data_IF_978810106684
#
_entry.id   IF_978810106684
#
_cell.length_a   1.000
_cell.length_b   1.000
_cell.length_c   1.000
_cell.angle_alpha   90.00
_cell.angle_beta   90.00
_cell.angle_gamma   90.00
#
_symmetry.space_group_name_H-M   'P 1'
#
loop_
_entity.id
_entity.type
_entity.pdbx_description
1 polymer ?
#
# COMPACT_ATOMS: atom_id res chain seq x y z
N UNK A 1 8.64 -22.89 -5.85
CA UNK A 1 8.94 -21.38 -5.59
C UNK A 1 8.08 -20.63 -6.20
N UNK A 2 7.20 -19.54 -4.97
CA UNK A 2 6.38 -19.21 -5.43
C UNK A 2 7.06 -17.98 -5.73
N UNK A 3 6.29 -16.53 -6.69
CA UNK A 3 6.76 -15.78 -7.43
C UNK A 3 7.57 -15.09 -6.02
N UNK A 4 8.20 -13.91 -6.50
CA UNK A 4 9.37 -13.77 -6.20
C UNK A 4 8.82 -11.96 -5.07
N UNK A 5 8.81 -12.00 -3.99
CA UNK A 5 8.22 -10.92 -3.33
C UNK A 5 8.70 -9.72 -4.16
N UNK A 6 9.92 -9.53 -4.16
CA UNK A 6 10.29 -7.94 -5.21
C UNK A 6 10.07 -8.04 -6.45
N UNK A 7 9.85 -6.88 -7.28
CA UNK A 7 9.73 -6.96 -8.65
C UNK A 7 10.14 -5.25 -9.32
N UNK A 8 11.77 -5.58 -10.04
CA UNK A 8 12.04 -4.35 -10.27
C UNK A 8 11.39 -3.56 -11.26
N UNK A 9 11.20 -2.40 -11.21
CA UNK A 9 11.16 -1.68 -12.39
C UNK A 9 11.27 -0.13 -12.14
N UNK A 10 11.56 0.36 -13.77
CA UNK A 10 11.82 1.66 -14.02
C UNK A 10 10.52 2.65 -13.87
N UNK A 11 10.33 3.73 -12.76
CA UNK A 11 9.51 4.44 -13.24
C UNK A 11 10.34 5.96 -13.88
N UNK A 12 9.60 6.95 -14.54
CA UNK A 12 10.23 8.05 -15.09
C UNK A 12 9.95 9.22 -14.20
N UNK A 13 9.90 8.75 -12.94
CA UNK A 13 10.12 9.98 -11.90
C UNK A 13 9.38 9.15 -10.56
N UNK A 14 9.69 9.88 -9.38
CA UNK A 14 9.16 9.45 -8.02
C UNK A 14 7.94 9.43 -7.74
N UNK A 15 7.14 10.99 -8.57
CA UNK A 15 6.01 11.14 -8.72
C UNK A 15 4.89 9.80 -9.61
N UNK A 16 5.71 9.43 -10.42
CA UNK A 16 4.82 8.47 -11.19
C UNK A 16 4.52 7.15 -10.50
N UNK A 17 5.72 6.56 -10.00
CA UNK A 17 5.96 5.75 -9.08
C UNK A 17 4.76 6.12 -7.80
N UNK A 18 4.86 7.02 -7.05
CA UNK A 18 3.51 7.51 -6.28
C UNK A 18 2.54 7.10 -6.64
N UNK A 19 2.02 7.60 -7.63
CA UNK A 19 0.91 7.91 -8.33
C UNK A 19 0.23 6.15 -8.73
N UNK A 20 1.28 5.24 -9.34
CA UNK A 20 1.36 3.96 -9.96
C UNK A 20 1.10 3.10 -8.00
N UNK A 21 1.81 3.65 -6.96
CA UNK A 21 1.68 2.51 -5.80
C UNK A 21 0.27 2.86 -5.19
N UNK A 22 -0.29 3.84 -5.70
CA UNK A 22 -1.31 4.25 -4.29
C UNK A 22 -2.50 3.38 -5.10
N UNK A 23 -3.09 3.25 -6.35
CA UNK A 23 -3.32 2.53 -7.06
C UNK A 23 -3.58 1.35 -6.88
N UNK A 24 -2.68 0.24 -6.39
CA UNK A 24 -2.04 -1.10 -6.11
C UNK A 24 -2.69 -1.33 -4.89
N UNK A 25 -3.94 -2.08 -5.09
CA UNK A 25 -4.16 -3.48 -3.23
C UNK A 25 -3.24 -3.98 -3.08
N UNK A 26 -2.17 -4.65 -3.92
CA UNK A 26 -1.48 -5.68 -3.75
C UNK A 26 -0.14 -5.44 -3.61
N UNK A 27 0.22 -3.87 -3.85
CA UNK A 27 1.22 -3.59 -3.77
C UNK A 27 1.59 -3.23 -2.44
N UNK A 28 2.56 -3.62 -1.70
CA UNK A 28 2.77 -3.33 0.04
C UNK A 28 3.30 -1.55 -0.10
N UNK A 29 4.62 -1.54 -0.79
CA UNK A 29 5.37 -0.15 -0.66
C UNK A 29 6.14 -0.36 -2.76
N UNK A 30 6.46 1.05 -2.83
CA UNK A 30 7.60 1.11 -3.96
C UNK A 30 8.72 1.63 -3.51
N UNK A 31 9.66 1.10 -3.13
CA UNK A 31 11.13 1.52 -2.69
C UNK A 31 12.26 1.43 -3.90
N UNK A 32 12.67 2.85 -3.43
CA UNK A 32 14.31 3.22 -4.58
C UNK A 32 15.19 2.60 -3.85
N UNK A 33 15.77 1.69 -4.40
CA UNK A 33 17.04 0.88 -3.82
C UNK A 33 18.13 1.76 -3.96
N UNK A 34 18.98 2.01 -2.86
CA UNK A 34 20.57 2.75 -2.41
C UNK A 34 21.32 1.53 -2.74
N UNK A 35 21.43 0.08 -1.91
CA UNK A 35 22.43 -1.11 -2.39
C UNK A 35 21.45 -2.25 -1.90
N UNK A 36 21.45 -3.35 -3.00
CA UNK A 36 21.71 -4.44 -2.91
C UNK A 36 22.14 -5.36 -2.78
N UNK A 37 22.13 -6.84 -2.63
CA UNK A 37 22.74 -8.42 -2.92
C UNK A 37 21.98 -9.01 -2.47
N UNK A 38 22.45 -10.70 -2.43
CA UNK A 38 21.68 -12.28 -1.98
C UNK A 38 22.29 -11.98 -0.70
N UNK A 39 23.28 -11.42 0.32
CA UNK A 39 23.90 -11.17 1.64
C UNK A 39 23.79 -9.63 2.03
N UNK A 40 23.80 -9.53 3.08
CA UNK A 40 24.44 -8.52 4.10
C UNK A 40 25.77 -8.15 3.53
N UNK A 41 26.97 -8.91 3.30
CA UNK A 41 27.94 -8.45 2.61
C UNK A 41 28.11 -7.95 1.53
N UNK A 42 27.25 -8.85 0.64
CA UNK A 42 27.15 -8.06 -1.16
C UNK A 42 27.01 -7.12 -0.84
N UNK A 43 25.38 -6.71 -0.33
CA UNK A 43 24.83 -5.76 0.05
C UNK A 43 25.57 -4.11 0.32
N UNK A 44 26.66 -4.63 1.50
CA UNK A 44 27.32 -3.23 2.16
C UNK A 44 28.57 -3.31 1.46
N UNK A 45 28.92 -4.09 0.20
CA UNK A 45 30.21 -4.13 -0.41
C UNK A 45 29.48 -3.52 -1.81
N UNK A 46 28.17 -3.80 -2.02
CA UNK A 46 27.58 -2.56 -3.22
C UNK A 46 27.91 -1.02 -3.01
N UNK A 47 26.92 -0.63 -0.81
CA UNK A 47 27.21 0.67 -0.90
C UNK A 47 28.76 0.91 -0.86
N UNK A 48 29.49 0.55 -0.36
CA UNK A 48 30.63 0.82 -0.48
C UNK A 48 31.39 1.41 -1.67
N UNK A 49 30.90 0.79 -2.64
CA UNK A 49 31.32 1.06 -4.26
C UNK A 49 31.22 2.28 -4.65
N UNK A 50 30.01 2.76 -4.04
CA UNK A 50 29.10 3.65 -4.89
C UNK A 50 30.04 4.99 -4.76
N UNK A 51 29.99 5.43 -5.70
CA UNK A 51 30.77 7.22 -5.94
C UNK A 51 29.86 8.12 -5.13
N UNK A 52 31.11 9.02 -4.31
CA UNK A 52 30.13 10.40 -3.77
C UNK A 52 29.06 10.64 -4.58
N UNK A 53 28.95 11.34 -6.00
CA UNK A 53 28.14 11.52 -6.65
C UNK A 53 26.63 10.88 -6.77
N UNK A 54 27.11 9.78 -6.94
CA UNK A 54 25.52 8.91 -6.70
C UNK A 54 25.35 8.72 -5.37
N UNK A 55 25.99 8.56 -4.32
CA UNK A 55 25.71 9.27 -2.98
C UNK A 55 24.40 10.41 -2.95
N UNK A 56 25.33 11.24 -3.16
CA UNK A 56 24.42 12.62 -2.89
C UNK A 56 23.59 12.69 -3.99
N UNK A 57 23.12 11.94 -5.19
CA UNK A 57 21.84 11.74 -5.92
C UNK A 57 20.77 10.54 -5.31
N UNK A 58 21.14 9.71 -4.26
CA UNK A 58 20.26 9.39 -3.33
C UNK A 58 19.89 10.23 -2.14
N UNK A 59 20.65 10.96 -1.97
CA UNK A 59 20.09 11.85 -0.58
C UNK A 59 19.55 12.89 -1.24
N UNK A 60 19.56 13.04 -2.20
CA UNK A 60 19.32 14.50 -2.88
C UNK A 60 17.40 14.68 -2.55
N UNK A 61 16.44 13.36 -2.48
CA UNK A 61 15.27 13.50 -1.97
C UNK A 61 15.05 13.55 -0.60
N UNK A 62 16.12 13.60 0.61
CA UNK A 62 16.15 13.81 1.89
C UNK A 62 16.84 14.79 2.15
N UNK A 63 17.02 15.37 1.27
CA UNK A 63 17.99 16.98 1.32
C UNK A 63 17.95 18.38 2.35
N UNK A 64 16.09 18.23 2.59
CA UNK A 64 14.73 19.01 3.37
C UNK A 64 15.53 19.20 4.84
N UNK A 65 16.43 17.98 5.44
CA UNK A 65 16.78 18.08 7.06
C UNK A 65 15.81 17.12 7.69
N UNK A 66 14.56 16.84 7.05
CA UNK A 66 13.18 16.05 7.82
C UNK A 66 13.75 14.67 8.51
N UNK A 67 13.07 14.78 9.76
CA UNK A 67 13.67 13.26 10.64
C UNK A 67 13.50 11.83 9.70
N UNK A 68 14.32 11.43 10.02
CA UNK A 68 13.89 9.90 9.03
C UNK A 68 14.52 8.16 9.85
N UNK A 69 14.25 7.68 10.10
CA UNK A 69 14.16 6.67 10.52
C UNK A 69 14.58 5.40 9.54
N UNK A 70 15.07 3.84 10.00
CA UNK A 70 15.61 2.90 9.62
C UNK A 70 14.21 1.40 10.07
N UNK A 71 13.70 1.35 9.38
CA UNK A 71 12.71 0.12 9.46
C UNK A 71 13.50 -1.49 8.98
N UNK A 72 13.08 -2.34 9.68
CA UNK A 72 14.00 -3.74 9.12
C UNK A 72 12.46 -4.57 8.84
N UNK A 73 12.75 -5.01 7.84
CA UNK A 73 11.75 -5.77 7.17
C UNK A 73 11.98 -7.33 6.79
N UNK A 74 11.63 -7.99 6.85
CA UNK A 74 11.87 -10.08 6.83
C UNK A 74 10.68 -10.46 6.31
N UNK A 75 10.78 -10.24 4.78
CA UNK A 75 9.94 -12.04 4.32
C UNK A 75 10.37 -13.32 4.37
N UNK A 76 9.67 -14.26 3.59
CA UNK A 76 9.54 -15.78 4.03
C UNK A 76 10.04 -16.12 5.21
N UNK A 77 10.21 -15.69 6.11
CA UNK A 77 10.74 -16.14 7.21
C UNK A 77 9.48 -17.27 7.87
N UNK A 78 7.91 -17.08 7.31
CA UNK A 78 7.16 -17.43 7.94
C UNK A 78 6.63 -16.55 9.55
N UNK A 79 7.14 -15.74 9.88
CA UNK A 79 6.70 -14.85 11.24
C UNK A 79 5.98 -13.63 11.35
N UNK A 80 4.69 -14.03 11.81
CA UNK A 80 4.29 -12.69 11.50
C UNK A 80 4.85 -11.42 12.12
N UNK A 81 5.13 -10.89 11.29
CA UNK A 81 5.22 -9.29 11.42
C UNK A 81 6.90 -9.03 12.12
N UNK A 82 8.01 -8.98 11.60
CA UNK A 82 9.06 -8.40 12.24
C UNK A 82 10.40 -9.06 11.23
N UNK A 83 11.59 -8.40 11.77
CA UNK A 83 12.61 -8.84 11.13
C UNK A 83 13.33 -10.01 12.40
N UNK A 84 12.84 -10.48 13.28
CA UNK A 84 13.60 -11.74 14.19
C UNK A 84 14.97 -10.65 14.98
N UNK A 85 15.58 -9.92 13.93
CA UNK A 85 16.96 -9.25 14.82
C UNK A 85 16.73 -8.60 16.07
N UNK A 86 17.86 -9.42 16.65
CA UNK A 86 17.93 -8.53 18.15
C UNK A 86 18.61 -7.31 17.71
N UNK A 87 18.41 -6.09 19.35
CA UNK A 87 18.65 -4.53 18.60
C UNK A 87 20.42 -4.63 17.97
N UNK A 88 21.42 -5.21 18.99
CA UNK A 88 22.79 -5.86 18.66
C UNK A 88 22.83 -5.98 16.46
N UNK A 89 22.38 -7.01 16.48
CA UNK A 89 22.40 -7.65 15.31
C UNK A 89 21.62 -6.61 14.07
N UNK A 90 20.64 -5.43 14.36
CA UNK A 90 20.14 -4.17 13.92
C UNK A 90 21.26 -3.13 13.50
N UNK A 91 21.92 -3.12 14.77
CA UNK A 91 23.02 -1.85 14.93
C UNK A 91 24.29 -2.25 13.75
N UNK A 92 24.51 -3.74 14.00
CA UNK A 92 26.07 -4.27 13.31
C UNK A 92 25.40 -3.96 11.72
N UNK A 93 23.62 -4.41 11.42
CA UNK A 93 23.61 -3.98 10.30
C UNK A 93 23.68 -2.78 9.91
N UNK A 94 23.39 -1.83 10.41
CA UNK A 94 23.52 -0.16 10.03
C UNK A 94 24.73 0.20 9.79
N UNK A 95 25.79 -0.02 10.57
CA UNK A 95 27.08 0.19 10.94
C UNK A 95 27.53 0.00 9.10
N UNK A 96 27.50 -1.42 8.89
CA UNK A 96 27.70 -1.82 7.52
C UNK A 96 27.66 -1.11 6.46
N UNK A 97 26.21 -0.96 7.29
CA UNK A 97 25.90 0.28 5.36
C UNK A 97 26.13 1.90 5.88
N UNK A 98 26.86 2.21 7.02
CA UNK A 98 27.76 3.46 7.17
C UNK A 98 27.75 4.57 6.00
N UNK A 99 28.72 4.40 4.75
CA UNK A 99 28.89 5.36 3.84
C UNK A 99 27.44 5.18 2.97
N UNK A 100 26.31 5.11 3.23
CA UNK A 100 24.73 5.61 2.74
C UNK A 100 24.33 6.12 3.75
N UNK A 101 24.80 6.32 5.29
CA UNK A 101 23.83 6.46 6.33
C UNK A 101 24.36 7.55 7.10
N UNK A 102 25.63 8.03 6.91
CA UNK A 102 26.76 8.89 7.74
C UNK A 102 26.00 9.84 7.62
N UNK A 103 26.03 10.45 6.34
CA UNK A 103 26.08 11.85 5.58
C UNK A 103 24.36 12.94 5.41
N UNK A 104 23.52 11.63 5.78
CA UNK A 104 22.13 11.80 5.62
C UNK A 104 21.52 12.99 6.59
N UNK A 105 20.85 14.08 6.05
CA UNK A 105 20.77 15.15 7.04
C UNK A 105 19.58 14.81 7.72
N UNK A 106 19.43 15.60 8.88
CA UNK A 106 18.27 15.27 9.94
C UNK A 106 18.16 14.50 10.40
N UNK A 107 17.63 14.60 11.71
CA UNK A 107 17.58 14.04 13.28
C UNK A 107 17.14 12.14 12.37
N UNK A 108 17.12 11.69 13.34
CA UNK A 108 16.68 10.23 13.31
C UNK A 108 15.85 9.90 14.51
N UNK A 109 14.34 9.70 14.18
CA UNK A 109 13.09 9.80 14.38
C UNK A 109 12.10 8.43 14.71
N UNK A 110 12.71 7.62 15.80
CA UNK A 110 11.95 6.38 15.66
C UNK A 110 11.17 6.44 15.61
N UNK A 111 9.66 7.14 16.43
CA UNK A 111 8.53 7.24 16.82
C UNK A 111 7.76 7.28 15.01
N UNK A 112 7.21 5.88 14.57
CA UNK A 112 6.27 6.20 12.97
C UNK A 112 5.55 7.09 12.98
N UNK A 113 4.64 8.04 13.96
CA UNK A 113 3.12 8.81 13.51
C UNK A 113 4.44 10.11 13.93
N UNK A 114 5.29 10.42 14.34
CA UNK A 114 6.24 11.43 14.72
C UNK A 114 5.83 12.96 13.72
N UNK A 115 5.49 13.87 13.85
CA UNK A 115 5.27 15.16 12.63
C UNK A 115 6.64 15.60 12.07
N UNK A 116 7.87 15.31 13.00
CA UNK A 116 8.94 15.27 11.95
C UNK A 116 9.48 14.14 11.60
N UNK A 117 9.43 13.29 11.43
CA UNK A 117 9.38 12.09 10.71
C UNK A 117 8.88 11.79 9.28
N UNK A 118 9.82 12.73 8.09
CA UNK A 118 9.33 12.81 6.67
C UNK A 118 9.97 11.46 5.66
N UNK A 119 10.98 11.23 6.13
CA UNK A 119 11.44 10.23 5.29
C UNK A 119 11.63 8.79 5.94
N UNK A 120 11.53 7.45 5.50
CA UNK A 120 11.96 6.25 6.29
C UNK A 120 12.70 5.60 5.13
N UNK A 121 13.58 5.17 5.27
CA UNK A 121 14.81 3.94 4.91
C UNK A 121 14.06 2.32 5.19
N UNK A 122 14.15 1.17 4.01
CA UNK A 122 13.77 0.36 4.61
C UNK A 122 14.63 -0.55 4.19
N UNK A 123 15.48 -1.67 5.16
CA UNK A 123 16.09 -2.57 5.15
C UNK A 123 15.20 -3.94 4.81
N UNK A 124 15.13 -4.65 3.90
CA UNK A 124 14.31 -5.66 3.54
C UNK A 124 15.59 -6.73 3.24
N UNK A 125 14.86 -7.78 3.92
CA UNK A 125 15.43 -9.45 3.40
C UNK A 125 14.35 -10.24 2.85
N UNK A 126 14.68 -10.42 2.00
CA UNK A 126 13.96 -11.76 1.42
C UNK A 126 14.86 -13.28 1.93
N UNK A 127 13.78 -14.16 2.28
CA UNK A 127 14.27 -15.32 2.83
C UNK A 127 13.66 -16.47 2.00
N UNK A 128 14.49 -17.42 0.88
CA UNK A 128 13.85 -18.59 0.51
C UNK A 128 12.74 -19.18 1.70
N UNK A 129 11.66 -19.44 1.07
CA UNK A 129 10.47 -20.18 1.89
C UNK A 129 11.64 -21.21 2.54
N UNK A 130 10.82 -21.82 3.77
CA UNK A 130 11.17 -22.66 4.79
C UNK A 130 10.41 -23.79 3.71
N UNK A 131 11.94 -25.04 3.60
CA UNK A 131 11.62 -26.25 3.38
C UNK A 131 10.93 -27.15 4.64
N UNK A 132 9.45 -27.43 4.48
CA UNK A 132 9.15 -28.71 5.53
C UNK A 132 10.67 -29.68 5.52
N UNK A 133 10.90 -29.29 6.75
CA UNK A 133 12.00 -30.55 7.58
C UNK A 133 10.93 -31.50 7.70
N UNK A 134 11.15 -33.14 7.85
CA UNK A 134 10.70 -34.21 8.25
C UNK A 134 11.08 -34.11 9.70
N UNK A 135 10.11 -33.36 10.64
CA UNK A 135 10.15 -33.20 11.75
C UNK A 135 9.05 -32.00 12.28
N UNK A 136 8.81 -31.36 11.59
CA UNK A 136 8.38 -29.53 11.94
C UNK A 136 8.92 -28.74 12.34
N UNK A 137 10.05 -28.47 12.32
CA UNK A 137 10.80 -27.37 12.35
C UNK A 137 11.27 -26.64 11.19
N UNK A 138 10.59 -25.49 11.01
CA UNK A 138 11.17 -24.68 9.68
C UNK A 138 12.15 -23.89 9.84
N UNK A 139 13.40 -24.47 9.05
CA UNK A 139 14.17 -24.11 8.48
C UNK A 139 14.52 -22.88 7.76
N UNK A 140 14.75 -21.12 7.31
CA UNK A 140 15.10 -20.82 6.41
C UNK A 140 16.22 -21.27 5.95
N UNK A 141 16.41 -21.62 4.31
CA UNK A 141 17.18 -21.39 3.79
C UNK A 141 18.42 -20.41 3.69
N UNK A 142 18.63 -19.08 4.11
CA UNK A 142 19.56 -18.44 3.74
C UNK A 142 18.50 -17.17 3.50
N UNK A 143 19.31 -15.91 3.39
CA UNK A 143 18.66 -14.58 2.88
C UNK A 143 18.80 -14.62 0.90
N UNK A 144 17.88 -14.89 0.16
CA UNK A 144 18.01 -14.61 -1.27
C UNK A 144 18.15 -13.47 -1.80
N UNK A 145 17.58 -12.10 -1.10
CA UNK A 145 17.70 -10.84 -1.25
C UNK A 145 17.70 -9.65 0.15
N UNK A 146 18.90 -8.90 -0.04
CA UNK A 146 18.95 -7.74 1.12
C UNK A 146 18.99 -6.14 0.36
N UNK A 147 18.05 -5.55 0.73
CA UNK A 147 18.27 -4.01 0.11
C UNK A 147 18.13 -2.70 1.42
N UNK A 148 19.29 -2.21 1.16
CA UNK A 148 18.64 -0.75 1.62
C UNK A 148 17.80 0.30 0.69
N UNK A 149 16.57 0.47 1.09
CA UNK A 149 16.10 1.49 0.33
C UNK A 149 15.26 2.36 0.84
N UNK A 150 14.93 3.69 -0.13
CA UNK A 150 14.28 4.87 0.34
C UNK A 150 12.87 4.31 0.14
N UNK A 151 11.85 4.69 1.16
CA UNK A 151 10.09 4.43 0.81
C UNK A 151 9.94 5.70 -0.25
N UNK A 152 9.56 5.38 -1.27
CA UNK A 152 8.86 6.03 -2.53
C UNK A 152 7.34 6.40 -1.73
N UNK A 153 6.93 5.27 -2.23
CA UNK A 153 4.94 5.33 -1.90
C UNK A 153 4.97 3.85 -1.30
N UNK A 154 4.00 3.84 0.11
CA UNK A 154 3.09 2.46 0.29
C UNK A 154 1.90 2.44 -0.81
N UNK A 155 1.54 1.46 -1.08
CA UNK A 155 0.27 0.86 -1.93
C UNK A 155 -0.92 1.39 -1.02
N UNK A 156 -2.43 0.85 -2.32
CA UNK A 156 -3.60 1.36 -1.83
C UNK A 156 -4.30 0.74 -0.01
N UNK A 157 -3.45 0.28 0.76
CA UNK A 157 -3.57 -0.89 1.38
C UNK A 157 -4.88 0.45 2.51
N UNK A 158 -4.33 1.34 2.64
CA UNK A 158 -5.33 2.11 3.79
C UNK A 158 -6.73 2.42 2.82
N UNK A 159 -6.51 2.71 2.01
CA UNK A 159 -8.03 2.79 0.91
C UNK A 159 -9.04 1.75 1.10
N UNK A 160 -8.11 0.57 0.43
CA UNK A 160 -8.50 -0.66 0.68
C UNK A 160 -9.25 -0.85 1.85
N UNK A 161 -8.77 -0.89 2.90
CA UNK A 161 -8.87 -0.41 4.97
C UNK A 161 -10.11 0.04 5.07
N UNK A 162 -10.57 1.62 4.28
CA UNK A 162 -11.75 2.13 4.65
C UNK A 162 -12.90 1.54 4.35
N UNK A 163 -12.78 1.02 2.84
CA UNK A 163 -14.12 0.45 1.98
C UNK A 163 -14.31 -0.85 1.74
N UNK A 164 -13.34 -1.84 2.89
CA UNK A 164 -13.56 -2.89 3.88
C UNK A 164 -15.22 -3.47 3.08
N UNK A 165 -15.71 -4.81 3.08
CA UNK A 165 -16.53 -4.94 3.22
C UNK A 165 -17.16 -4.96 4.75
N UNK A 166 -16.79 -5.22 5.74
CA UNK A 166 -17.07 -4.66 7.87
C UNK A 166 -17.78 -3.75 7.25
N UNK A 167 -16.70 -2.67 6.75
CA UNK A 167 -17.51 -1.30 6.74
C UNK A 167 -18.99 -0.73 6.12
N UNK A 168 -19.02 -1.65 5.16
CA UNK A 168 -20.29 -1.02 4.23
C UNK A 168 -21.60 -1.14 5.02
N UNK A 169 -22.68 -0.57 5.24
CA UNK A 169 -23.64 -0.06 5.36
C UNK A 169 -24.75 -1.82 4.39
N UNK A 170 -24.56 -1.53 3.01
CA UNK A 170 -25.22 -2.64 2.51
C UNK A 170 -24.04 -3.87 2.05
N UNK A 171 -24.48 -5.16 2.67
CA UNK A 171 -23.83 -5.98 2.28
C UNK A 171 -24.62 -7.25 1.78
N UNK A 172 -24.26 -7.88 0.87
CA UNK A 172 -24.71 -9.30 -0.01
C UNK A 172 -23.76 -10.27 -0.15
N UNK A 173 -23.62 -11.17 0.15
CA UNK A 173 -22.80 -12.55 -0.26
C UNK A 173 -22.22 -12.82 -1.37
N UNK A 174 -22.72 -12.08 -2.94
CA UNK A 174 -21.68 -12.14 -3.66
C UNK A 174 -20.88 -10.53 -3.54
N UNK A 175 -20.78 -9.88 -2.80
CA UNK A 175 -19.99 -8.43 -2.93
C UNK A 175 -18.76 -8.49 -2.32
N UNK A 176 -18.08 -8.27 -3.81
CA UNK A 176 -16.50 -8.00 -3.94
C UNK A 176 -16.00 -7.19 -3.33
N UNK A 177 -14.80 -8.24 -2.43
CA UNK A 177 -13.74 -7.31 -1.87
C UNK A 177 -13.27 -5.85 -2.72
N UNK A 178 -13.02 -4.81 -1.62
CA UNK A 178 -12.39 -3.85 -1.97
C UNK A 178 -10.74 -3.87 -2.68
N UNK A 179 -10.24 -4.75 -2.57
CA UNK A 179 -9.17 -4.48 -3.30
C UNK A 179 -9.45 -5.17 -4.61
N UNK A 180 -10.10 -5.88 -4.50
CA UNK A 180 -10.33 -6.84 -6.33
C UNK A 180 -11.12 -5.76 -6.92
N UNK A 181 -12.26 -5.02 -6.06
CA UNK A 181 -12.60 -3.69 -6.99
C UNK A 181 -12.31 -2.78 -7.21
N UNK A 182 -11.09 -2.25 -6.47
CA UNK A 182 -10.36 -1.12 -6.73
C UNK A 182 -9.37 -2.10 -8.30
N UNK A 183 -8.80 -2.92 -7.98
CA UNK A 183 -8.27 -3.79 -9.15
C UNK A 183 -9.17 -3.75 -10.61
N UNK A 184 -10.36 -4.32 -10.64
CA UNK A 184 -11.02 -4.11 -11.93
C UNK A 184 -11.07 -2.70 -12.07
N UNK A 185 -11.21 -1.47 -11.30
CA UNK A 185 -11.38 -0.26 -11.89
C UNK A 185 -9.82 0.25 -12.21
N UNK A 186 -8.94 -0.74 -11.66
CA UNK A 186 -7.50 -0.37 -12.28
C UNK A 186 -7.41 -1.30 -14.25
N UNK A 187 -8.17 -2.45 -14.04
CA UNK A 187 -7.85 -3.18 -15.14
C UNK A 187 -8.79 -2.54 -16.29
N UNK A 188 -9.91 -1.76 -15.68
CA UNK A 188 -10.66 -0.67 -16.84
C UNK A 188 -10.17 0.51 -17.22
N UNK A 189 -9.15 0.75 -16.88
CA UNK A 189 -8.14 2.24 -16.52
C UNK A 189 -9.03 3.53 -16.09
N UNK A 190 -9.72 3.17 -14.84
CA UNK A 190 -10.86 4.35 -14.40
C UNK A 190 -9.92 5.52 -14.07
N UNK A 191 -10.15 7.06 -14.74
CA UNK A 191 -9.88 7.91 -14.47
C UNK A 191 -10.68 8.77 -13.71
N UNK A 192 -10.68 9.74 -12.76
CA UNK A 192 -11.60 11.18 -13.05
C UNK A 192 -12.08 11.93 -14.15
N UNK A 193 -13.27 11.78 -14.00
CA UNK A 193 -14.60 12.27 -15.69
C UNK A 193 -15.04 11.16 -16.23
N UNK A 194 -14.42 9.32 -15.46
CA UNK A 194 -15.38 8.49 -16.66
C UNK A 194 -16.52 8.30 -16.19
N UNK A 195 -17.74 7.74 -16.99
CA UNK A 195 -18.64 7.30 -16.52
C UNK A 195 -18.42 5.71 -16.71
N UNK A 196 -18.60 5.61 -15.49
CA UNK A 196 -18.56 3.88 -15.37
C UNK A 196 -19.97 3.39 -15.20
N UNK A 197 -20.04 1.99 -16.07
CA UNK A 197 -21.10 1.54 -16.21
C UNK A 197 -20.66 -0.23 -15.80
N UNK A 198 -21.77 -0.49 -14.93
CA UNK A 198 -22.01 -1.91 -14.24
C UNK A 198 -23.29 -2.92 -14.40
N UNK A 199 -23.85 -3.27 -15.34
CA UNK A 199 -25.09 -3.90 -15.46
C UNK A 199 -25.75 -5.01 -14.60
N UNK A 200 -24.71 -5.29 -13.35
CA UNK A 200 -24.59 -6.26 -12.42
C UNK A 200 -23.84 -5.62 -11.14
N UNK A 201 -24.25 -4.45 -11.00
CA UNK A 201 -23.37 -3.78 -9.82
C UNK A 201 -23.86 -4.15 -8.08
N UNK A 202 -24.74 -5.29 -8.04
CA UNK A 202 -26.09 -5.21 -6.75
C UNK A 202 -25.42 -4.40 -5.69
N UNK A 203 -24.63 -4.75 -4.68
CA UNK A 203 -24.21 -3.46 -3.44
C UNK A 203 -23.60 -2.23 -3.58
N UNK A 204 -22.77 -2.20 -5.34
CA UNK A 204 -22.39 -1.43 -6.14
C UNK A 204 -20.76 -1.78 -5.75
N UNK A 205 -20.24 -2.96 -5.24
CA UNK A 205 -19.05 -3.18 -4.81
C UNK A 205 -17.48 -2.23 -6.10
N UNK A 206 -18.03 -2.58 -7.77
CA UNK A 206 -16.71 -2.02 -8.69
C UNK A 206 -17.48 -0.30 -8.86
N UNK A 207 -18.37 -0.08 -8.56
CA UNK A 207 -18.62 1.13 -9.03
C UNK A 207 -17.81 1.86 -7.69
N UNK A 208 -17.97 1.90 -6.30
CA UNK A 208 -16.80 1.86 -5.21
C UNK A 208 -15.38 1.91 -5.57
N UNK A 209 -15.24 0.89 -6.61
CA UNK A 209 -13.98 1.10 -6.83
C UNK A 209 -13.86 2.08 -7.64
N UNK A 210 -14.29 2.23 -8.36
CA UNK A 210 -14.22 3.32 -9.36
C UNK A 210 -14.12 4.57 -8.48
N UNK A 211 -14.91 4.98 -7.67
CA UNK A 211 -14.81 6.03 -6.57
C UNK A 211 -13.34 6.09 -5.95
N UNK A 212 -13.31 4.67 -5.14
CA UNK A 212 -11.77 4.63 -4.78
C UNK A 212 -10.66 5.47 -5.57
N UNK A 213 -11.06 4.94 -6.63
CA UNK A 213 -10.10 5.52 -7.76
C UNK A 213 -9.76 7.32 -8.13
N UNK A 214 -11.28 7.50 -8.03
CA UNK A 214 -11.03 9.08 -7.70
C UNK A 214 -10.83 9.61 -6.81
N UNK A 215 -10.85 9.16 -5.35
CA UNK A 215 -10.30 10.09 -4.25
C UNK A 215 -8.88 9.51 -4.39
N UNK A 216 -8.33 8.30 -4.76
CA UNK A 216 -6.72 8.49 -5.08
C UNK A 216 -6.06 9.63 -5.81
N UNK A 217 -6.76 9.75 -6.92
CA UNK A 217 -6.92 11.00 -7.75
C UNK A 217 -6.51 12.55 -7.42
N UNK A 218 -8.05 12.78 -6.15
CA UNK A 218 -7.90 13.78 -5.67
C UNK A 218 -6.85 14.36 -4.83
N UNK A 219 -6.51 13.29 -3.75
CA UNK A 219 -5.43 12.87 -2.75
C UNK A 219 -4.05 13.31 -3.19
N UNK A 220 -3.89 12.77 -4.61
CA UNK A 220 -2.32 13.09 -5.57
C UNK A 220 -2.57 15.14 -5.59
N UNK A 221 -3.62 15.42 -6.51
CA UNK A 221 -3.88 17.08 -6.61
C UNK A 221 -3.99 17.72 -5.65
N UNK A 222 -3.79 17.05 -3.90
CA UNK A 222 -4.05 18.21 -2.97
C UNK A 222 -5.57 18.58 -2.61
N UNK A 223 -6.65 17.92 -3.21
CA UNK A 223 -8.16 18.52 -3.68
C UNK A 223 -8.71 17.89 -2.53
N UNK A 224 -8.28 17.00 -1.61
CA UNK A 224 -9.17 16.28 -0.64
C UNK A 224 -8.83 17.55 0.60
N UNK A 225 -9.67 18.40 1.14
CA UNK A 225 -9.36 18.67 2.36
C UNK A 225 -9.55 17.79 3.85
N UNK A 226 -9.08 18.43 4.76
CA UNK A 226 -9.22 16.81 5.98
C UNK A 226 -10.46 16.79 6.55
N UNK A 227 -11.45 16.24 5.14
CA UNK A 227 -13.12 16.07 5.64
C UNK A 227 -12.51 14.68 6.68
N UNK A 228 -13.16 14.80 7.91
CA UNK A 228 -13.14 13.87 8.85
C UNK A 228 -13.62 12.37 8.19
N UNK A 229 -12.76 11.18 8.98
CA UNK A 229 -13.58 10.00 9.79
C UNK A 229 -15.32 10.41 9.61
N UNK A 230 -16.28 10.28 9.31
CA UNK A 230 -17.51 10.65 9.64
C UNK A 230 -17.99 9.36 10.38
N UNK A 231 -17.79 9.45 11.49
CA UNK A 231 -18.54 8.31 12.57
C UNK A 231 -20.16 8.14 11.84
N UNK A 232 -20.63 6.95 11.53
CA UNK A 232 -21.62 6.22 11.32
C UNK A 232 -21.98 5.07 12.14
N UNK A 233 -22.37 4.62 13.05
CA UNK A 233 -22.84 3.95 13.80
C UNK A 233 -24.48 3.96 13.96
N UNK A 234 -24.51 3.21 12.95
CA UNK A 234 -26.01 2.72 13.05
C UNK A 234 -26.49 1.15 12.33
N UNK A 235 -27.37 1.01 13.43
CA UNK A 235 -27.30 -0.65 13.34
C UNK A 235 -28.78 -0.99 11.62
N UNK A 236 -28.00 -2.38 11.57
CA UNK A 236 -29.37 -3.07 10.58
C UNK A 236 -29.55 -2.90 9.32
N UNK A 237 -28.89 -4.40 8.82
CA UNK A 237 -30.34 -4.36 7.63
C UNK A 237 -29.86 -6.53 7.49
N UNK A 238 -30.52 -7.04 8.73
CA UNK A 238 -30.78 -8.27 8.48
C UNK A 238 -32.05 -8.57 8.29
N UNK A 239 -32.00 -8.05 6.26
CA UNK A 239 -33.81 -8.99 6.03
C UNK A 239 -33.38 -8.81 4.87
N UNK A 240 -32.41 -9.74 3.52
CA UNK A 240 -32.62 -10.14 2.46
C UNK A 240 -32.70 -11.08 1.72
N UNK A 241 -33.70 -12.42 2.94
CA UNK A 241 -33.94 -13.63 3.19
C UNK A 241 -35.05 -13.88 1.53
N UNK A 242 -34.52 -14.71 0.45
CA UNK A 242 -35.31 -15.38 -0.42
C UNK A 242 -35.18 -14.85 -1.80
N UNK A 243 -34.55 -14.67 -2.67
CA UNK A 243 -34.79 -14.32 -4.32
C UNK A 243 -35.57 -13.58 -5.06
N UNK A 244 -35.34 -12.18 -4.83
CA UNK A 244 -36.32 -11.42 -5.71
C UNK A 244 -35.98 -10.38 -5.71
N UNK A 245 -34.94 -9.78 -6.26
CA UNK A 245 -34.55 -8.33 -6.48
C UNK A 245 -35.36 -7.15 -6.94
N UNK A 246 -35.35 -6.39 -5.59
CA UNK A 246 -36.16 -5.07 -5.99
C UNK A 246 -35.42 -3.99 -6.92
N UNK A 247 -35.38 -3.06 -7.98
CA UNK A 247 -34.49 -2.23 -8.43
C UNK A 247 -33.85 -1.09 -7.33
N UNK A 248 -35.43 -1.09 -6.68
CA UNK A 248 -35.61 0.46 -5.93
C UNK A 248 -34.88 0.01 -4.51
N UNK A 249 -34.39 -1.50 -3.88
CA UNK A 249 -33.77 -1.70 -3.15
C UNK A 249 -32.24 -1.37 -3.60
N UNK A 250 -32.09 -2.31 -4.58
CA UNK A 250 -30.45 -2.32 -5.08
C UNK A 250 -30.31 -0.54 -5.36
N UNK A 251 -31.17 0.27 -5.63
CA UNK A 251 -30.71 1.81 -5.73
C UNK A 251 -30.45 2.53 -4.01
N UNK A 252 -31.50 1.98 -3.41
CA UNK A 252 -31.27 2.35 -1.78
C UNK A 252 -29.69 1.56 -0.98
N UNK A 253 -29.65 0.73 -1.50
CA UNK A 253 -27.97 0.26 -1.11
C UNK A 253 -26.98 0.69 -1.55
N UNK A 254 -27.00 1.21 -2.88
CA UNK A 254 -25.84 1.51 -3.66
C UNK A 254 -26.03 3.62 -3.15
N UNK A 255 -26.70 3.75 -2.65
CA UNK A 255 -27.25 5.12 -2.22
C UNK A 255 -26.50 5.46 -0.52
N UNK A 256 -26.70 4.59 0.43
CA UNK A 256 -26.09 3.95 1.47
C UNK A 256 -24.80 3.93 1.65
N UNK A 257 -24.42 2.72 0.76
CA UNK A 257 -23.32 2.72 0.49
C UNK A 257 -22.25 3.74 0.17
N UNK A 258 -22.70 4.55 -0.81
CA UNK A 258 -22.00 5.88 -1.28
C UNK A 258 -22.21 7.35 -0.51
N UNK A 259 -23.37 7.49 0.05
CA UNK A 259 -23.16 8.73 1.38
C UNK A 259 -22.31 8.16 2.36
N UNK A 260 -22.06 6.87 2.93
CA UNK A 260 -21.12 6.67 3.75
C UNK A 260 -19.54 6.66 3.92
N UNK A 261 -19.18 6.53 2.43
CA UNK A 261 -18.31 6.93 1.87
C UNK A 261 -17.91 8.42 1.35
N UNK A 262 -19.12 9.50 1.96
CA UNK A 262 -19.02 10.56 1.61
C UNK A 262 -19.47 11.00 0.05
N UNK A 263 -20.18 10.04 -0.67
CA UNK A 263 -20.24 10.17 -2.47
C UNK A 263 -21.72 10.40 -2.17
N UNK A 264 -21.96 11.45 -2.70
CA UNK A 264 -23.33 12.23 -2.86
C UNK A 264 -24.51 11.02 -3.91
N UNK A 265 -25.64 11.58 -3.71
CA UNK A 265 -26.80 10.56 -3.89
C UNK A 265 -26.74 10.49 -5.43
N UNK A 266 -26.23 11.06 -6.37
CA UNK A 266 -26.11 10.74 -7.61
C UNK A 266 -26.63 9.36 -8.36
N UNK A 267 -26.14 8.67 -7.87
CA UNK A 267 -25.64 7.33 -8.41
C UNK A 267 -27.10 6.58 -9.06
N UNK A 268 -27.06 6.23 -10.16
CA UNK A 268 -27.76 5.22 -10.81
C UNK A 268 -27.66 3.62 -10.29
N UNK A 269 -28.41 3.05 -10.12
CA UNK A 269 -28.13 1.69 -9.92
C UNK A 269 -26.67 1.10 -10.50
N UNK A 270 -27.21 1.27 -12.14
CA UNK A 270 -25.77 0.79 -13.25
C UNK A 270 -25.15 2.08 -13.35
N UNK A 271 -25.25 3.19 -13.04
CA UNK A 271 -24.20 4.05 -13.77
C UNK A 271 -23.95 5.04 -12.83
N UNK A 272 -22.46 5.02 -12.48
CA UNK A 272 -21.41 5.92 -11.62
C UNK A 272 -20.91 6.88 -12.75
N UNK A 273 -20.30 8.51 -12.42
CA UNK A 273 -19.22 9.11 -12.92
C UNK A 273 -18.51 9.41 -11.71
N UNK A 274 -17.08 9.00 -11.97
CA UNK A 274 -15.87 8.73 -11.16
C UNK A 274 -15.79 10.22 -10.70
N UNK A 275 -16.47 10.84 -10.01
CA UNK A 275 -16.30 12.47 -9.58
C UNK A 275 -17.20 12.93 -8.71
N UNK A 276 -18.09 11.82 -7.80
CA UNK A 276 -19.09 12.47 -6.97
C UNK A 276 -18.39 12.85 -5.84
N UNK A 277 -18.63 14.59 -5.36
CA UNK A 277 -18.10 15.41 -4.67
C UNK A 277 -17.34 14.52 -3.29
#
# INVERSE_FOLDING_TARGET
IGPPVFHSMRFPSADVARAAARRCACVRAVLEVWAEGATDAECSQMAASLSPERIAELHAPMADGGGWAVHFHAHGLGKKGGSGLTLQERKARLARLGPLLVDIKGPVVLAPSAPSRKHTLWLVDDFDPPIHSEGGTFKARGTSYVALCRLVAEGAAAEVHTSRLSAREALHITSLPADLALMMANFARVRPGDVVLDPFCGTGSTLIGAALVARIHRAEMGELGTAAAADARTPSARLLHAIGLDIDECVHALRANFAQLGLGADADATVFQADIA
#
